data_IF_778146780481
#
_entry.id   IF_778146780481
#
_cell.length_a   1.000
_cell.length_b   1.000
_cell.length_c   1.000
_cell.angle_alpha   90.00
_cell.angle_beta   90.00
_cell.angle_gamma   90.00
#
_symmetry.space_group_name_H-M   'P 1'
#
loop_
_entity.id
_entity.type
_entity.pdbx_description
1 polymer ?
2 non-polymer ?
3 non-polymer ?
4 water ?
#
# COMPACT_ATOMS: atom_id res chain seq x y z
N UNK A 10 16.34 -15.73 -9.77
CA UNK A 10 15.22 -16.63 -9.41
C UNK A 10 15.34 -18.00 -10.10
N UNK A 11 14.84 -19.06 -9.47
CA UNK A 11 14.74 -20.41 -10.10
C UNK A 11 13.25 -20.75 -10.20
N UNK A 12 12.76 -21.01 -11.39
CA UNK A 12 11.34 -21.37 -11.65
C UNK A 12 11.33 -22.76 -12.29
N UNK A 13 10.66 -23.71 -11.65
CA UNK A 13 10.57 -25.11 -12.13
C UNK A 13 9.25 -25.72 -11.66
N UNK A 14 9.03 -27.01 -11.90
CA UNK A 14 7.88 -27.74 -11.34
C UNK A 14 8.42 -28.89 -10.49
N UNK A 15 7.74 -29.25 -9.42
CA UNK A 15 8.16 -30.37 -8.55
C UNK A 15 7.65 -31.69 -9.16
N UNK A 16 7.72 -32.78 -8.42
CA UNK A 16 7.33 -34.13 -8.90
C UNK A 16 5.80 -34.23 -8.99
N UNK A 17 5.07 -33.31 -8.35
CA UNK A 17 3.59 -33.25 -8.42
C UNK A 17 3.16 -32.30 -9.54
N UNK A 18 4.09 -31.79 -10.34
CA UNK A 18 3.79 -30.89 -11.47
C UNK A 18 3.48 -29.49 -10.99
N UNK A 19 3.75 -29.21 -9.72
CA UNK A 19 3.43 -27.89 -9.08
C UNK A 19 4.59 -26.93 -9.34
N UNK A 20 4.28 -25.70 -9.73
CA UNK A 20 5.30 -24.66 -9.95
C UNK A 20 6.00 -24.37 -8.63
N UNK A 21 7.32 -24.31 -8.63
CA UNK A 21 8.14 -23.93 -7.45
C UNK A 21 8.97 -22.71 -7.89
N UNK A 22 8.93 -21.63 -7.13
CA UNK A 22 9.79 -20.44 -7.38
C UNK A 22 10.65 -20.24 -6.12
N UNK A 23 11.95 -20.26 -6.25
CA UNK A 23 12.86 -20.05 -5.10
C UNK A 23 12.49 -20.99 -3.96
N UNK A 24 12.26 -22.26 -4.25
CA UNK A 24 12.01 -23.29 -3.21
C UNK A 24 10.58 -23.30 -2.67
N UNK A 25 9.72 -22.39 -3.11
CA UNK A 25 8.33 -22.25 -2.59
C UNK A 25 7.35 -22.80 -3.63
N UNK A 26 6.45 -23.67 -3.21
CA UNK A 26 5.44 -24.29 -4.09
C UNK A 26 4.21 -23.40 -4.22
N UNK A 27 3.64 -23.34 -5.42
CA UNK A 27 2.43 -22.54 -5.75
C UNK A 27 1.41 -23.49 -6.38
N UNK A 28 0.79 -24.38 -5.59
CA UNK A 28 -0.13 -25.39 -6.14
C UNK A 28 -1.37 -24.81 -6.85
N UNK A 29 -1.70 -23.54 -6.61
CA UNK A 29 -2.90 -22.90 -7.21
C UNK A 29 -2.55 -22.31 -8.57
N UNK A 30 -1.28 -22.32 -8.97
CA UNK A 30 -0.81 -21.63 -10.18
C UNK A 30 -0.78 -22.54 -11.41
N UNK A 31 -1.23 -22.02 -12.54
CA UNK A 31 -1.19 -22.73 -13.84
C UNK A 31 0.18 -22.42 -14.46
N UNK A 32 0.52 -21.14 -14.53
CA UNK A 32 1.80 -20.69 -15.15
C UNK A 32 2.39 -19.51 -14.39
N UNK A 33 3.70 -19.36 -14.40
CA UNK A 33 4.33 -18.12 -13.89
C UNK A 33 4.19 -17.07 -14.98
N UNK A 34 3.83 -15.83 -14.63
CA UNK A 34 3.73 -14.70 -15.60
C UNK A 34 5.00 -13.86 -15.47
N UNK A 35 5.38 -13.51 -14.24
CA UNK A 35 6.55 -12.64 -14.00
C UNK A 35 7.14 -12.85 -12.62
N UNK A 36 8.46 -12.93 -12.51
CA UNK A 36 9.18 -13.01 -11.23
C UNK A 36 9.22 -11.61 -10.59
N UNK A 37 9.52 -11.55 -9.30
CA UNK A 37 9.65 -10.27 -8.57
C UNK A 37 10.65 -9.35 -9.29
N UNK A 38 11.78 -9.88 -9.71
CA UNK A 38 12.86 -9.08 -10.33
C UNK A 38 12.34 -8.42 -11.62
N UNK A 39 11.59 -9.15 -12.43
CA UNK A 39 11.03 -8.64 -13.71
C UNK A 39 9.97 -7.57 -13.39
N UNK A 40 9.09 -7.86 -12.43
CA UNK A 40 8.04 -6.89 -12.03
C UNK A 40 8.71 -5.59 -11.56
N UNK A 41 9.68 -5.69 -10.66
CA UNK A 41 10.30 -4.48 -10.05
C UNK A 41 11.08 -3.70 -11.14
N UNK A 42 11.76 -4.41 -12.01
CA UNK A 42 12.49 -3.75 -13.13
C UNK A 42 11.48 -3.00 -13.98
N UNK A 43 10.34 -3.61 -14.25
CA UNK A 43 9.32 -3.03 -15.12
C UNK A 43 8.70 -1.78 -14.47
N UNK A 44 8.46 -1.84 -13.17
CA UNK A 44 7.83 -0.70 -12.43
C UNK A 44 8.83 0.46 -12.44
N UNK A 45 10.09 0.19 -12.15
CA UNK A 45 11.11 1.26 -12.06
C UNK A 45 11.24 1.93 -13.44
N UNK A 46 11.20 1.17 -14.52
CA UNK A 46 11.29 1.73 -15.89
C UNK A 46 10.11 2.68 -16.14
N UNK A 47 8.90 2.30 -15.74
CA UNK A 47 7.69 3.18 -15.91
C UNK A 47 7.84 4.41 -15.00
N UNK A 48 8.39 4.23 -13.80
CA UNK A 48 8.60 5.37 -12.86
C UNK A 48 9.50 6.41 -13.55
N UNK A 49 10.52 5.97 -14.24
CA UNK A 49 11.42 6.89 -14.99
C UNK A 49 10.59 7.62 -16.07
N UNK A 50 9.76 6.89 -16.81
CA UNK A 50 8.92 7.49 -17.88
C UNK A 50 7.96 8.52 -17.25
N UNK A 51 7.33 8.20 -16.12
CA UNK A 51 6.35 9.10 -15.45
C UNK A 51 7.10 10.35 -14.98
N UNK A 52 8.26 10.17 -14.38
CA UNK A 52 9.07 11.30 -13.86
C UNK A 52 9.49 12.19 -15.03
N UNK A 53 9.95 11.58 -16.12
CA UNK A 53 10.41 12.34 -17.31
C UNK A 53 9.25 13.11 -17.92
N UNK A 54 8.04 12.55 -17.90
CA UNK A 54 6.86 13.19 -18.53
C UNK A 54 6.36 14.36 -17.68
N UNK A 55 6.25 14.19 -16.36
CA UNK A 55 5.61 15.21 -15.48
C UNK A 55 6.60 16.26 -14.94
N UNK A 56 7.86 15.90 -14.76
CA UNK A 56 8.87 16.81 -14.14
C UNK A 56 8.80 18.21 -14.78
N UNK A 57 8.80 18.33 -16.12
CA UNK A 57 8.82 19.67 -16.74
C UNK A 57 7.48 20.43 -16.77
N UNK A 58 6.38 19.85 -16.31
CA UNK A 58 5.04 20.46 -16.50
C UNK A 58 4.70 21.40 -15.35
N UNK A 59 3.72 22.28 -15.52
CA UNK A 59 3.25 23.24 -14.50
C UNK A 59 1.71 23.09 -14.39
N UNK A 60 1.10 23.56 -13.31
CA UNK A 60 -0.36 23.44 -13.10
C UNK A 60 -0.81 24.44 -12.03
N UNK A 61 -2.07 24.42 -11.61
CA UNK A 61 -2.60 25.45 -10.68
C UNK A 61 -1.69 25.58 -9.45
N UNK A 62 -1.42 26.77 -8.97
CA UNK A 62 -0.60 27.07 -7.78
C UNK A 62 -1.60 27.24 -6.63
N UNK A 63 -1.71 26.26 -5.73
CA UNK A 63 -2.60 26.31 -4.55
C UNK A 63 -1.72 26.66 -3.34
N UNK A 64 -0.40 26.53 -3.44
CA UNK A 64 0.55 26.86 -2.35
C UNK A 64 0.67 28.38 -2.24
N UNK A 65 0.94 29.07 -3.35
CA UNK A 65 1.06 30.55 -3.38
C UNK A 65 -0.24 31.19 -3.82
N UNK A 66 -1.36 30.45 -3.77
CA UNK A 66 -2.68 30.94 -4.19
C UNK A 66 -2.51 31.75 -5.46
N UNK A 67 -1.61 31.31 -6.34
CA UNK A 67 -1.23 32.08 -7.54
C UNK A 67 -1.97 31.57 -8.74
N UNK A 68 -1.37 31.68 -9.91
CA UNK A 68 -1.98 31.16 -11.14
C UNK A 68 -1.43 29.78 -11.40
N UNK A 69 -0.24 29.70 -11.95
CA UNK A 69 0.34 28.42 -12.43
C UNK A 69 1.78 28.33 -11.95
N UNK A 70 2.25 27.13 -11.61
CA UNK A 70 3.60 26.94 -11.10
C UNK A 70 4.09 25.53 -11.46
N UNK A 71 5.41 25.30 -11.58
CA UNK A 71 5.91 23.99 -11.90
C UNK A 71 5.51 22.91 -10.88
N UNK A 72 5.43 21.66 -11.32
CA UNK A 72 5.20 20.53 -10.38
C UNK A 72 6.35 20.59 -9.38
N UNK A 73 6.05 20.63 -8.08
CA UNK A 73 7.04 20.79 -7.00
C UNK A 73 6.50 20.20 -5.71
N UNK A 74 7.30 20.19 -4.67
CA UNK A 74 6.80 19.78 -3.35
C UNK A 74 5.70 20.77 -2.94
N UNK A 75 5.76 22.03 -3.36
CA UNK A 75 4.71 23.04 -3.03
C UNK A 75 3.43 22.70 -3.80
N UNK A 76 3.53 22.24 -5.04
CA UNK A 76 2.38 21.88 -5.93
C UNK A 76 2.67 20.52 -6.54
N UNK A 77 2.52 19.42 -5.78
CA UNK A 77 2.91 18.13 -6.30
C UNK A 77 1.98 17.48 -7.34
N UNK A 78 2.51 16.50 -8.07
CA UNK A 78 1.65 15.66 -8.93
C UNK A 78 0.63 15.00 -7.99
N UNK A 79 -0.62 14.95 -8.38
CA UNK A 79 -1.70 14.31 -7.57
C UNK A 79 -1.84 12.87 -8.07
N UNK A 80 -1.62 11.89 -7.21
CA UNK A 80 -1.79 10.45 -7.56
C UNK A 80 -3.01 9.93 -6.80
N UNK A 81 -3.92 9.25 -7.50
CA UNK A 81 -5.11 8.62 -6.89
C UNK A 81 -4.90 7.13 -7.13
N UNK A 82 -4.69 6.35 -6.07
CA UNK A 82 -4.41 4.90 -6.14
C UNK A 82 -5.74 4.17 -5.94
N UNK A 83 -6.04 3.18 -6.76
CA UNK A 83 -7.32 2.43 -6.68
C UNK A 83 -7.18 1.23 -5.72
N UNK A 84 -7.80 1.32 -4.55
CA UNK A 84 -7.81 0.20 -3.58
C UNK A 84 -8.73 -0.90 -4.09
N UNK A 85 -8.52 -2.14 -3.62
CA UNK A 85 -7.42 -2.58 -2.72
C UNK A 85 -6.22 -3.07 -3.55
N UNK A 86 -6.46 -3.62 -4.73
CA UNK A 86 -5.41 -4.27 -5.52
C UNK A 86 -4.16 -3.46 -5.82
N UNK A 87 -4.22 -2.15 -5.85
CA UNK A 87 -3.07 -1.31 -6.25
C UNK A 87 -2.17 -0.91 -5.08
N UNK A 88 -2.51 -1.25 -3.83
CA UNK A 88 -1.76 -0.71 -2.66
C UNK A 88 -0.28 -1.15 -2.65
N UNK A 89 0.02 -2.40 -3.03
CA UNK A 89 1.41 -2.92 -3.02
C UNK A 89 2.16 -2.27 -4.21
N UNK A 90 1.54 -2.29 -5.38
CA UNK A 90 2.10 -1.66 -6.60
C UNK A 90 2.40 -0.19 -6.29
N UNK A 91 1.47 0.49 -5.64
CA UNK A 91 1.59 1.94 -5.34
C UNK A 91 2.76 2.15 -4.35
N UNK A 92 2.84 1.33 -3.31
CA UNK A 92 3.92 1.44 -2.30
C UNK A 92 5.27 1.40 -3.02
N UNK A 93 5.42 0.50 -3.98
CA UNK A 93 6.69 0.34 -4.71
C UNK A 93 6.90 1.48 -5.70
N UNK A 94 5.88 1.82 -6.46
CA UNK A 94 5.99 2.87 -7.51
C UNK A 94 6.39 4.20 -6.86
N UNK A 95 5.78 4.58 -5.73
CA UNK A 95 6.03 5.92 -5.14
C UNK A 95 7.52 6.01 -4.74
N UNK A 96 8.09 4.90 -4.26
CA UNK A 96 9.50 4.91 -3.82
C UNK A 96 10.40 5.08 -5.06
N UNK A 97 10.04 4.46 -6.18
CA UNK A 97 10.80 4.61 -7.46
C UNK A 97 10.60 6.05 -7.99
N UNK A 98 9.40 6.60 -7.86
CA UNK A 98 9.11 7.98 -8.33
C UNK A 98 9.99 8.93 -7.48
N UNK A 99 10.15 8.63 -6.21
CA UNK A 99 11.02 9.44 -5.32
C UNK A 99 12.48 9.30 -5.74
N UNK A 100 12.90 8.11 -6.11
CA UNK A 100 14.29 7.90 -6.60
C UNK A 100 14.55 8.85 -7.78
N UNK A 101 13.54 9.05 -8.64
CA UNK A 101 13.69 9.90 -9.87
C UNK A 101 13.32 11.35 -9.55
N UNK A 102 13.06 11.70 -8.30
CA UNK A 102 12.86 13.09 -7.86
C UNK A 102 11.56 13.73 -8.31
N UNK A 103 10.53 12.95 -8.56
CA UNK A 103 9.21 13.47 -9.00
C UNK A 103 8.40 13.88 -7.75
N UNK A 104 8.12 15.18 -7.54
CA UNK A 104 7.29 15.57 -6.41
C UNK A 104 5.84 15.08 -6.60
N UNK A 105 5.29 14.37 -5.62
CA UNK A 105 3.93 13.80 -5.73
C UNK A 105 3.29 13.54 -4.36
N UNK A 106 1.96 13.43 -4.33
CA UNK A 106 1.20 13.06 -3.12
C UNK A 106 0.20 11.99 -3.56
N UNK A 107 -0.26 11.14 -2.65
CA UNK A 107 -1.12 9.98 -2.99
C UNK A 107 -2.38 9.99 -2.14
N UNK A 108 -3.54 9.81 -2.73
CA UNK A 108 -4.81 9.63 -1.99
C UNK A 108 -5.41 8.35 -2.59
N UNK A 109 -6.50 7.85 -2.04
CA UNK A 109 -7.08 6.57 -2.45
C UNK A 109 -8.57 6.67 -2.72
N UNK A 110 -9.05 5.88 -3.67
CA UNK A 110 -10.50 5.73 -3.93
C UNK A 110 -10.70 4.22 -4.05
N UNK A 111 -11.87 3.68 -3.76
CA UNK A 111 -12.14 2.23 -3.94
C UNK A 111 -13.39 2.11 -4.79
N UNK A 112 -13.44 1.14 -5.69
CA UNK A 112 -14.60 0.93 -6.60
C UNK A 112 -14.98 -0.55 -6.56
N UNK A 113 -16.21 -0.85 -6.92
CA UNK A 113 -16.66 -2.26 -7.02
C UNK A 113 -17.79 -2.39 -8.03
N UNK A 114 -18.02 -3.60 -8.53
CA UNK A 114 -19.08 -3.89 -9.51
C UNK A 114 -20.19 -4.69 -8.82
N UNK A 115 -21.45 -4.46 -9.19
CA UNK A 115 -22.60 -5.24 -8.71
C UNK A 115 -23.24 -5.85 -9.96
N UNK A 122 -22.81 -6.40 -15.25
CA UNK A 122 -22.19 -5.77 -14.06
C UNK A 122 -22.17 -4.25 -14.23
N UNK A 123 -22.33 -3.50 -13.14
CA UNK A 123 -22.36 -2.03 -13.14
C UNK A 123 -21.44 -1.56 -12.01
N UNK A 124 -20.82 -0.39 -12.10
CA UNK A 124 -19.80 0.07 -11.13
C UNK A 124 -20.43 0.96 -10.05
N UNK A 125 -19.87 0.95 -8.84
CA UNK A 125 -20.30 1.82 -7.72
C UNK A 125 -19.06 2.20 -6.90
N UNK A 126 -18.98 3.42 -6.36
CA UNK A 126 -17.85 3.87 -5.51
C UNK A 126 -17.97 3.28 -4.12
N UNK A 127 -16.93 2.68 -3.56
CA UNK A 127 -16.93 2.14 -2.17
C UNK A 127 -16.31 3.17 -1.23
N UNK A 128 -15.27 3.86 -1.69
CA UNK A 128 -14.55 4.85 -0.87
C UNK A 128 -14.16 6.04 -1.74
N UNK A 129 -14.39 7.25 -1.24
CA UNK A 129 -14.09 8.48 -1.97
C UNK A 129 -12.69 8.99 -1.61
N UNK A 130 -12.05 9.75 -2.50
CA UNK A 130 -10.78 10.44 -2.20
C UNK A 130 -11.12 11.57 -1.21
N UNK A 131 -10.17 12.06 -0.43
CA UNK A 131 -10.38 13.18 0.53
C UNK A 131 -9.68 14.46 0.03
N UNK A 132 -8.98 14.42 -1.11
CA UNK A 132 -8.36 15.63 -1.73
C UNK A 132 -9.50 16.52 -2.28
N UNK A 133 -9.48 17.82 -1.99
CA UNK A 133 -10.62 18.74 -2.33
C UNK A 133 -10.20 19.94 -3.20
N UNK A 134 -8.96 19.99 -3.70
CA UNK A 134 -8.42 21.12 -4.51
C UNK A 134 -7.65 20.60 -5.73
N UNK A 135 -8.28 19.80 -6.59
CA UNK A 135 -7.62 19.16 -7.77
C UNK A 135 -7.92 19.91 -9.09
N UNK A 136 -8.79 20.91 -9.05
CA UNK A 136 -9.12 21.68 -10.27
C UNK A 136 -7.82 22.28 -10.80
N UNK A 137 -7.53 22.09 -12.08
CA UNK A 137 -6.33 22.67 -12.72
C UNK A 137 -5.04 21.97 -12.34
N UNK A 138 -5.14 20.79 -11.73
CA UNK A 138 -3.96 19.99 -11.32
C UNK A 138 -3.76 18.81 -12.28
N UNK A 139 -2.54 18.32 -12.42
CA UNK A 139 -2.23 17.10 -13.17
C UNK A 139 -2.57 15.94 -12.21
N UNK A 140 -3.40 15.00 -12.65
CA UNK A 140 -3.84 13.85 -11.82
C UNK A 140 -3.46 12.55 -12.53
N UNK A 141 -2.80 11.63 -11.83
CA UNK A 141 -2.38 10.31 -12.35
C UNK A 141 -3.09 9.24 -11.53
N UNK A 142 -3.81 8.33 -12.19
CA UNK A 142 -4.52 7.21 -11.54
C UNK A 142 -3.53 6.05 -11.52
N UNK A 143 -3.29 5.40 -10.39
CA UNK A 143 -2.47 4.17 -10.31
C UNK A 143 -3.47 3.02 -10.11
N UNK A 144 -3.48 2.05 -11.01
CA UNK A 144 -4.46 0.93 -10.98
C UNK A 144 -3.67 -0.38 -11.15
N UNK A 145 -4.19 -1.46 -10.58
CA UNK A 145 -3.52 -2.79 -10.63
C UNK A 145 -3.59 -3.34 -12.07
N UNK A 146 -4.77 -3.32 -12.67
CA UNK A 146 -4.95 -3.98 -13.99
C UNK A 146 -6.04 -3.32 -14.81
N UNK A 147 -5.86 -3.31 -16.13
CA UNK A 147 -6.93 -2.90 -17.07
C UNK A 147 -7.28 -4.23 -17.76
N UNK A 148 -8.52 -4.69 -17.66
CA UNK A 148 -8.97 -5.98 -18.24
C UNK A 148 -10.10 -5.62 -19.23
N UNK A 149 -11.34 -5.54 -18.77
CA UNK A 149 -12.50 -5.10 -19.61
C UNK A 149 -12.37 -3.61 -19.92
N UNK A 150 -11.84 -2.82 -18.99
CA UNK A 150 -11.71 -1.36 -19.11
C UNK A 150 -12.86 -0.62 -18.44
N UNK A 151 -13.84 -1.33 -17.90
CA UNK A 151 -15.06 -0.69 -17.35
C UNK A 151 -14.73 0.07 -16.06
N UNK A 152 -13.89 -0.52 -15.21
CA UNK A 152 -13.53 0.11 -13.92
C UNK A 152 -12.88 1.48 -14.19
N UNK A 153 -11.90 1.53 -15.08
CA UNK A 153 -11.14 2.78 -15.35
C UNK A 153 -12.02 3.78 -16.12
N UNK A 154 -12.88 3.33 -17.03
CA UNK A 154 -13.80 4.26 -17.76
C UNK A 154 -14.67 4.95 -16.70
N UNK A 155 -15.18 4.21 -15.71
CA UNK A 155 -16.01 4.77 -14.61
C UNK A 155 -15.18 5.78 -13.78
N UNK A 156 -13.98 5.38 -13.38
CA UNK A 156 -13.12 6.24 -12.51
C UNK A 156 -12.75 7.51 -13.28
N UNK A 157 -12.34 7.38 -14.53
CA UNK A 157 -11.86 8.54 -15.32
C UNK A 157 -13.03 9.52 -15.50
N UNK A 158 -14.22 9.02 -15.79
CA UNK A 158 -15.41 9.87 -16.03
C UNK A 158 -15.76 10.60 -14.73
N UNK A 159 -15.68 9.92 -13.59
CA UNK A 159 -16.05 10.50 -12.27
C UNK A 159 -15.01 11.57 -11.87
N UNK A 160 -13.72 11.26 -11.96
CA UNK A 160 -12.65 12.19 -11.51
C UNK A 160 -12.71 13.42 -12.41
N UNK A 161 -12.92 13.21 -13.70
CA UNK A 161 -12.95 14.33 -14.68
C UNK A 161 -14.08 15.31 -14.31
N UNK A 162 -15.30 14.83 -14.15
CA UNK A 162 -16.46 15.73 -13.91
C UNK A 162 -16.42 16.31 -12.50
N UNK A 163 -15.96 15.56 -11.50
CA UNK A 163 -16.05 15.99 -10.07
C UNK A 163 -14.87 16.87 -9.66
N UNK A 164 -13.69 16.67 -10.23
CA UNK A 164 -12.43 17.36 -9.81
C UNK A 164 -11.92 18.31 -10.92
N UNK A 165 -12.38 18.16 -12.16
CA UNK A 165 -11.99 19.07 -13.26
C UNK A 165 -10.46 19.19 -13.31
N UNK A 166 -9.71 18.08 -13.40
CA UNK A 166 -8.27 18.21 -13.46
C UNK A 166 -7.77 18.87 -14.76
N UNK A 167 -6.58 19.48 -14.74
CA UNK A 167 -5.93 20.02 -15.95
C UNK A 167 -5.75 18.86 -16.90
N UNK A 168 -5.09 17.78 -16.46
CA UNK A 168 -4.89 16.56 -17.27
C UNK A 168 -5.21 15.34 -16.39
N UNK A 169 -5.67 14.25 -16.98
CA UNK A 169 -6.00 12.99 -16.27
C UNK A 169 -5.36 11.84 -17.05
N UNK A 170 -4.37 11.16 -16.47
CA UNK A 170 -3.70 10.00 -17.09
C UNK A 170 -3.78 8.77 -16.15
N UNK A 171 -3.47 7.61 -16.68
CA UNK A 171 -3.58 6.32 -15.96
C UNK A 171 -2.30 5.52 -16.12
N UNK A 172 -1.77 4.98 -15.04
CA UNK A 172 -0.63 4.03 -15.05
C UNK A 172 -1.15 2.72 -14.49
N UNK A 173 -1.00 1.62 -15.20
CA UNK A 173 -1.40 0.28 -14.71
C UNK A 173 -0.15 -0.59 -14.53
N UNK A 174 -0.19 -1.46 -13.54
CA UNK A 174 0.88 -2.46 -13.34
C UNK A 174 0.72 -3.44 -14.50
N UNK A 175 -0.50 -3.90 -14.74
CA UNK A 175 -0.75 -4.93 -15.75
C UNK A 175 -1.80 -4.53 -16.80
N UNK A 176 -1.54 -4.85 -18.06
CA UNK A 176 -2.52 -4.70 -19.15
C UNK A 176 -2.87 -6.13 -19.58
N UNK A 177 -4.14 -6.53 -19.55
CA UNK A 177 -4.61 -7.83 -20.10
C UNK A 177 -5.26 -7.41 -21.44
N UNK A 178 -4.52 -7.40 -22.56
CA UNK A 178 -5.04 -6.82 -23.80
C UNK A 178 -6.33 -7.47 -24.33
N UNK A 179 -6.45 -8.79 -24.18
CA UNK A 179 -7.58 -9.53 -24.77
C UNK A 179 -8.88 -9.36 -24.01
N UNK A 180 -8.83 -8.82 -22.80
CA UNK A 180 -10.03 -8.67 -21.97
C UNK A 180 -10.89 -7.46 -22.36
N UNK A 181 -10.40 -6.54 -23.19
CA UNK A 181 -11.11 -5.27 -23.46
C UNK A 181 -12.54 -5.45 -23.97
N UNK A 182 -13.48 -4.74 -23.37
CA UNK A 182 -14.89 -4.71 -23.81
C UNK A 182 -15.27 -3.22 -24.03
N UNK A 183 -14.49 -2.26 -23.52
CA UNK A 183 -14.67 -0.81 -23.78
C UNK A 183 -13.27 -0.24 -24.07
N UNK A 184 -13.16 0.82 -24.86
CA UNK A 184 -11.86 1.35 -25.29
C UNK A 184 -11.16 1.94 -24.06
N UNK A 185 -9.95 1.48 -23.76
CA UNK A 185 -9.17 1.94 -22.60
C UNK A 185 -7.72 1.54 -22.81
N UNK A 186 -6.82 2.46 -23.05
CA UNK A 186 -5.38 2.14 -23.11
C UNK A 186 -4.72 3.09 -22.11
N UNK A 187 -4.29 2.59 -20.94
CA UNK A 187 -3.58 3.42 -20.02
C UNK A 187 -2.37 4.08 -20.70
N UNK A 188 -2.00 5.26 -20.26
CA UNK A 188 -0.86 6.01 -20.80
C UNK A 188 0.43 5.26 -20.45
N UNK A 189 0.48 4.67 -19.25
CA UNK A 189 1.69 3.97 -18.75
C UNK A 189 1.31 2.52 -18.38
N UNK A 190 2.09 1.53 -18.84
CA UNK A 190 1.84 0.09 -18.60
C UNK A 190 3.16 -0.57 -18.21
N UNK A 191 3.24 -1.18 -17.02
CA UNK A 191 4.49 -1.82 -16.53
C UNK A 191 4.64 -3.19 -17.19
N UNK A 192 3.57 -3.98 -17.21
CA UNK A 192 3.63 -5.39 -17.69
C UNK A 192 2.42 -5.73 -18.55
N UNK A 193 2.56 -6.67 -19.45
CA UNK A 193 1.44 -7.21 -20.25
C UNK A 193 1.25 -8.65 -19.74
N UNK A 194 0.02 -9.06 -19.47
CA UNK A 194 -0.29 -10.39 -18.91
C UNK A 194 -1.10 -11.19 -19.93
N UNK A 195 -1.11 -12.53 -19.83
CA UNK A 195 -1.94 -13.32 -20.72
C UNK A 195 -3.43 -13.11 -20.42
N UNK A 196 -4.31 -13.56 -21.32
CA UNK A 196 -5.79 -13.41 -21.21
C UNK A 196 -6.27 -14.51 -20.28
N UNK A 197 -5.85 -14.45 -19.02
CA UNK A 197 -6.15 -15.47 -18.00
C UNK A 197 -6.31 -14.75 -16.66
N UNK A 198 -6.90 -15.39 -15.68
CA UNK A 198 -7.03 -14.81 -14.32
C UNK A 198 -5.63 -14.82 -13.69
N UNK A 199 -5.10 -13.64 -13.33
CA UNK A 199 -3.75 -13.52 -12.70
C UNK A 199 -3.86 -13.43 -11.16
N UNK A 200 -2.85 -13.88 -10.46
CA UNK A 200 -2.80 -13.81 -8.97
C UNK A 200 -1.39 -13.41 -8.57
N UNK A 201 -1.24 -12.87 -7.37
CA UNK A 201 0.07 -12.42 -6.86
C UNK A 201 0.28 -10.94 -6.99
N UNK A 202 1.19 -10.38 -6.21
CA UNK A 202 1.56 -8.95 -6.28
C UNK A 202 0.30 -8.08 -6.38
N UNK A 203 -0.62 -8.25 -5.43
CA UNK A 203 -1.86 -7.45 -5.37
C UNK A 203 -3.07 -8.17 -5.94
N UNK A 204 -2.88 -9.14 -6.84
CA UNK A 204 -3.99 -9.86 -7.51
C UNK A 204 -4.46 -10.97 -6.57
N UNK A 205 -5.76 -11.16 -6.44
CA UNK A 205 -6.33 -12.03 -5.39
C UNK A 205 -7.37 -13.06 -5.83
N UNK A 206 -7.66 -14.03 -4.98
CA UNK A 206 -8.84 -14.92 -5.10
C UNK A 206 -9.49 -14.79 -3.71
N UNK A 207 -10.54 -13.99 -3.54
CA UNK A 207 -11.15 -13.71 -2.21
C UNK A 207 -10.07 -13.24 -1.23
N UNK A 208 -9.23 -12.31 -1.63
CA UNK A 208 -8.15 -11.67 -0.79
C UNK A 208 -6.95 -12.59 -0.55
N UNK A 209 -6.98 -13.83 -1.00
CA UNK A 209 -5.81 -14.71 -0.88
C UNK A 209 -4.81 -14.42 -2.02
N UNK A 210 -3.52 -14.66 -1.80
CA UNK A 210 -2.46 -14.62 -2.84
C UNK A 210 -1.91 -13.22 -3.15
N UNK A 211 -2.46 -12.16 -2.55
CA UNK A 211 -2.02 -10.77 -2.83
C UNK A 211 -0.55 -10.59 -2.39
N UNK A 212 -0.12 -11.29 -1.36
CA UNK A 212 1.23 -11.10 -0.75
C UNK A 212 2.35 -11.78 -1.57
N UNK A 213 2.01 -12.52 -2.61
CA UNK A 213 3.03 -13.23 -3.42
C UNK A 213 3.90 -12.16 -4.10
N UNK A 214 5.19 -12.41 -4.23
CA UNK A 214 6.18 -11.47 -4.82
C UNK A 214 6.19 -11.63 -6.34
N UNK A 215 5.55 -12.69 -6.85
CA UNK A 215 5.52 -13.03 -8.29
C UNK A 215 4.07 -13.04 -8.77
N UNK A 216 3.87 -12.90 -10.08
CA UNK A 216 2.51 -12.94 -10.69
C UNK A 216 2.38 -14.28 -11.43
N UNK A 217 1.25 -14.95 -11.23
CA UNK A 217 0.97 -16.25 -11.86
C UNK A 217 -0.42 -16.24 -12.50
N UNK A 218 -0.71 -17.19 -13.39
CA UNK A 218 -2.08 -17.45 -13.88
C UNK A 218 -2.69 -18.46 -12.89
N UNK A 219 -4.00 -18.42 -12.69
CA UNK A 219 -4.71 -19.31 -11.71
C UNK A 219 -5.20 -20.58 -12.41
N UNK A 220 -4.97 -21.73 -11.80
CA UNK A 220 -5.58 -22.99 -12.30
C UNK A 220 -7.09 -22.74 -12.30
N UNK A 221 -7.86 -23.05 -13.36
CA UNK A 221 -9.30 -22.67 -13.38
C UNK A 221 -10.14 -23.22 -12.21
N UNK A 222 -9.84 -24.41 -11.71
CA UNK A 222 -10.61 -25.02 -10.60
C UNK A 222 -10.42 -24.33 -9.25
N UNK A 223 -9.44 -23.41 -9.12
CA UNK A 223 -9.10 -22.76 -7.82
C UNK A 223 -9.92 -21.47 -7.60
N UNK A 224 -10.64 -20.96 -8.60
CA UNK A 224 -11.31 -19.64 -8.54
C UNK A 224 -12.43 -19.59 -7.48
N UNK A 225 -13.09 -20.71 -7.17
CA UNK A 225 -14.17 -20.78 -6.15
C UNK A 225 -13.72 -21.64 -4.96
N UNK A 226 -12.44 -21.67 -4.66
CA UNK A 226 -11.89 -22.47 -3.53
C UNK A 226 -12.30 -21.84 -2.20
N UNK A 227 -12.50 -20.52 -2.14
CA UNK A 227 -12.77 -19.79 -0.88
C UNK A 227 -14.10 -19.07 -1.02
N UNK A 228 -15.23 -19.80 -0.99
CA UNK A 228 -16.53 -19.19 -1.24
C UNK A 228 -17.05 -18.28 -0.11
N UNK A 229 -16.64 -18.52 1.13
CA UNK A 229 -17.20 -17.79 2.30
C UNK A 229 -16.78 -16.31 2.30
N UNK A 230 -17.72 -15.43 2.58
CA UNK A 230 -17.47 -13.98 2.64
C UNK A 230 -16.62 -13.70 3.86
N UNK A 231 -15.67 -12.78 3.75
CA UNK A 231 -14.77 -12.44 4.87
C UNK A 231 -15.49 -11.41 5.75
N UNK B 9 27.21 -0.24 3.57
CA UNK B 9 25.87 -0.12 2.91
C UNK B 9 25.26 1.21 3.34
N UNK B 10 24.70 1.99 2.45
CA UNK B 10 24.21 3.38 2.69
C UNK B 10 25.39 4.30 3.00
N UNK B 11 25.59 5.32 2.18
CA UNK B 11 26.63 6.36 2.37
C UNK B 11 25.89 7.57 2.96
N UNK B 12 26.12 7.91 4.21
CA UNK B 12 25.43 9.03 4.90
C UNK B 12 26.44 10.14 5.15
N UNK B 13 26.16 11.35 4.68
CA UNK B 13 27.05 12.52 4.81
C UNK B 13 26.24 13.81 4.88
N UNK B 14 26.93 14.94 4.92
CA UNK B 14 26.28 16.27 4.85
C UNK B 14 26.99 17.06 3.75
N UNK B 15 26.26 17.82 2.98
CA UNK B 15 26.83 18.65 1.91
C UNK B 15 27.28 19.99 2.51
N UNK B 16 27.78 20.88 1.68
CA UNK B 16 28.33 22.17 2.14
C UNK B 16 27.22 23.06 2.73
N UNK B 17 25.95 22.81 2.40
CA UNK B 17 24.80 23.57 2.96
C UNK B 17 24.39 22.94 4.32
N UNK B 18 25.11 21.93 4.79
CA UNK B 18 24.83 21.25 6.07
C UNK B 18 23.67 20.27 5.95
N UNK B 19 23.22 19.99 4.74
CA UNK B 19 22.02 19.14 4.48
C UNK B 19 22.45 17.66 4.44
N UNK B 20 21.66 16.79 5.06
CA UNK B 20 21.94 15.34 5.10
C UNK B 20 21.84 14.79 3.68
N UNK B 21 22.79 13.96 3.29
CA UNK B 21 22.80 13.29 1.97
C UNK B 21 22.89 11.78 2.25
N UNK B 22 21.97 10.98 1.73
CA UNK B 22 21.97 9.49 1.86
C UNK B 22 22.03 8.94 0.43
N UNK B 23 23.08 8.19 0.10
CA UNK B 23 23.21 7.59 -1.26
C UNK B 23 23.04 8.67 -2.34
N UNK B 24 23.56 9.88 -2.12
CA UNK B 24 23.60 10.91 -3.16
C UNK B 24 22.37 11.77 -3.25
N UNK B 25 21.37 11.52 -2.40
CA UNK B 25 20.13 12.32 -2.37
C UNK B 25 20.16 13.23 -1.15
N UNK B 26 19.82 14.49 -1.33
CA UNK B 26 19.77 15.48 -0.22
C UNK B 26 18.38 15.54 0.40
N UNK B 27 18.32 15.74 1.72
CA UNK B 27 17.07 15.83 2.49
C UNK B 27 17.08 17.16 3.27
N UNK B 28 16.86 18.30 2.60
CA UNK B 28 16.98 19.60 3.28
C UNK B 28 15.95 19.80 4.41
N UNK B 29 14.90 18.98 4.45
CA UNK B 29 13.80 19.13 5.45
C UNK B 29 14.16 18.34 6.71
N UNK B 30 15.22 17.55 6.69
CA UNK B 30 15.55 16.62 7.78
C UNK B 30 16.54 17.22 8.78
N UNK B 31 16.35 16.92 10.06
CA UNK B 31 17.29 17.34 11.11
C UNK B 31 18.32 16.22 11.28
N UNK B 32 17.87 14.98 11.44
CA UNK B 32 18.78 13.82 11.63
C UNK B 32 18.20 12.56 10.98
N UNK B 33 19.08 11.62 10.64
CA UNK B 33 18.66 10.31 10.14
C UNK B 33 18.25 9.47 11.36
N UNK B 34 17.14 8.75 11.27
CA UNK B 34 16.68 7.83 12.35
C UNK B 34 17.06 6.40 11.90
N UNK B 35 16.70 6.03 10.69
CA UNK B 35 16.95 4.66 10.21
C UNK B 35 17.03 4.58 8.69
N UNK B 36 18.03 3.87 8.18
CA UNK B 36 18.20 3.62 6.74
C UNK B 36 17.20 2.55 6.31
N UNK B 37 17.00 2.44 5.02
CA UNK B 37 16.10 1.42 4.44
C UNK B 37 16.54 0.02 4.90
N UNK B 38 17.84 -0.24 4.89
CA UNK B 38 18.37 -1.60 5.20
C UNK B 38 17.96 -1.94 6.64
N UNK B 39 18.10 -1.00 7.56
CA UNK B 39 17.75 -1.23 8.99
C UNK B 39 16.22 -1.39 9.10
N UNK B 40 15.46 -0.57 8.39
CA UNK B 40 13.97 -0.61 8.50
C UNK B 40 13.50 -1.99 8.03
N UNK B 41 13.99 -2.43 6.87
CA UNK B 41 13.50 -3.69 6.26
C UNK B 41 13.90 -4.89 7.14
N UNK B 42 15.10 -4.87 7.67
CA UNK B 42 15.58 -5.96 8.57
C UNK B 42 14.65 -6.01 9.81
N UNK B 43 14.25 -4.83 10.31
CA UNK B 43 13.42 -4.74 11.53
C UNK B 43 12.01 -5.26 11.24
N UNK B 44 11.47 -4.91 10.08
CA UNK B 44 10.10 -5.34 9.70
C UNK B 44 10.10 -6.86 9.52
N UNK B 45 11.08 -7.39 8.82
CA UNK B 45 11.14 -8.85 8.52
C UNK B 45 11.29 -9.63 9.83
N UNK B 46 12.07 -9.10 10.76
CA UNK B 46 12.26 -9.76 12.08
C UNK B 46 10.91 -9.85 12.80
N UNK B 47 10.11 -8.79 12.74
CA UNK B 47 8.78 -8.77 13.43
C UNK B 47 7.81 -9.67 12.65
N UNK B 48 7.94 -9.73 11.32
CA UNK B 48 7.10 -10.63 10.49
C UNK B 48 7.29 -12.07 11.00
N UNK B 49 8.52 -12.44 11.30
CA UNK B 49 8.82 -13.80 11.79
C UNK B 49 8.13 -14.00 13.14
N UNK B 50 8.21 -13.00 14.02
CA UNK B 50 7.57 -13.05 15.36
C UNK B 50 6.05 -13.23 15.18
N UNK B 51 5.45 -12.49 14.24
CA UNK B 51 3.99 -12.52 14.00
C UNK B 51 3.63 -13.91 13.47
N UNK B 52 4.36 -14.39 12.47
CA UNK B 52 4.06 -15.70 11.86
C UNK B 52 4.23 -16.81 12.93
N UNK B 53 5.28 -16.71 13.73
CA UNK B 53 5.55 -17.73 14.78
C UNK B 53 4.43 -17.73 15.82
N UNK B 54 3.89 -16.56 16.15
CA UNK B 54 2.86 -16.42 17.20
C UNK B 54 1.51 -16.92 16.70
N UNK B 55 1.16 -16.64 15.45
CA UNK B 55 -0.20 -16.90 14.94
C UNK B 55 -0.37 -18.29 14.30
N UNK B 56 0.67 -18.82 13.65
CA UNK B 56 0.50 -20.09 12.90
C UNK B 56 0.00 -21.21 13.85
N UNK B 57 0.39 -21.24 15.14
CA UNK B 57 -0.15 -22.24 16.07
C UNK B 57 -1.62 -22.07 16.51
N UNK B 58 -2.23 -20.93 16.21
CA UNK B 58 -3.57 -20.58 16.77
C UNK B 58 -4.73 -21.09 15.91
N UNK B 59 -5.90 -21.15 16.52
CA UNK B 59 -7.16 -21.61 15.88
C UNK B 59 -8.23 -20.57 16.18
N UNK B 60 -9.26 -20.50 15.36
CA UNK B 60 -10.35 -19.52 15.54
C UNK B 60 -11.61 -20.00 14.81
N UNK B 61 -12.65 -19.19 14.75
CA UNK B 61 -13.95 -19.59 14.17
C UNK B 61 -13.76 -20.08 12.74
N UNK B 62 -14.36 -21.23 12.40
CA UNK B 62 -14.33 -21.81 11.04
C UNK B 62 -15.52 -21.23 10.27
N UNK B 63 -15.29 -20.33 9.32
CA UNK B 63 -16.35 -19.73 8.46
C UNK B 63 -16.30 -20.40 7.10
N UNK B 64 -15.29 -21.21 6.82
CA UNK B 64 -15.12 -21.94 5.55
C UNK B 64 -15.94 -23.25 5.61
N UNK B 65 -15.78 -24.03 6.69
CA UNK B 65 -16.38 -25.36 6.81
C UNK B 65 -17.46 -25.53 7.87
N UNK B 66 -18.22 -24.49 8.20
CA UNK B 66 -19.38 -24.67 9.11
C UNK B 66 -19.03 -24.92 10.57
N UNK B 67 -18.06 -24.21 11.12
CA UNK B 67 -17.73 -24.30 12.55
C UNK B 67 -16.95 -25.55 12.89
N UNK B 68 -16.60 -25.71 14.15
CA UNK B 68 -16.59 -24.65 15.16
C UNK B 68 -15.28 -23.87 15.10
N UNK B 69 -14.20 -24.49 15.58
CA UNK B 69 -12.85 -23.86 15.64
C UNK B 69 -11.92 -24.66 14.74
N UNK B 70 -11.05 -23.97 14.01
CA UNK B 70 -10.10 -24.59 13.07
C UNK B 70 -8.82 -23.77 13.05
N UNK B 71 -7.69 -24.36 12.64
CA UNK B 71 -6.44 -23.64 12.66
C UNK B 71 -6.42 -22.45 11.70
N UNK B 72 -5.61 -21.45 11.99
CA UNK B 72 -5.39 -20.34 11.02
C UNK B 72 -4.91 -21.06 9.76
N UNK B 73 -5.53 -20.81 8.62
CA UNK B 73 -5.23 -21.49 7.34
C UNK B 73 -5.64 -20.59 6.18
N UNK B 74 -5.36 -21.02 4.95
CA UNK B 74 -5.83 -20.26 3.79
C UNK B 74 -7.35 -20.27 3.83
N UNK B 75 -7.98 -21.30 4.37
CA UNK B 75 -9.47 -21.39 4.45
C UNK B 75 -9.98 -20.42 5.52
N UNK B 76 -9.25 -20.27 6.62
CA UNK B 76 -9.60 -19.38 7.76
C UNK B 76 -8.35 -18.54 8.10
N UNK B 77 -8.00 -17.54 7.29
CA UNK B 77 -6.77 -16.81 7.53
C UNK B 77 -6.78 -15.81 8.71
N UNK B 78 -5.61 -15.43 9.18
CA UNK B 78 -5.50 -14.31 10.14
C UNK B 78 -6.14 -13.10 9.44
N UNK B 79 -6.90 -12.32 10.17
CA UNK B 79 -7.54 -11.09 9.63
C UNK B 79 -6.66 -9.91 10.00
N UNK B 80 -6.12 -9.19 9.02
CA UNK B 80 -5.30 -7.98 9.26
C UNK B 80 -6.12 -6.75 8.85
N UNK B 81 -6.19 -5.76 9.73
CA UNK B 81 -6.84 -4.45 9.43
C UNK B 81 -5.70 -3.43 9.38
N UNK B 82 -5.46 -2.82 8.23
CA UNK B 82 -4.40 -1.81 8.01
C UNK B 82 -5.06 -0.43 8.09
N UNK B 83 -4.43 0.50 8.80
CA UNK B 83 -4.99 1.88 9.01
C UNK B 83 -4.47 2.81 7.91
N UNK B 84 -5.35 3.25 7.03
CA UNK B 84 -4.99 4.19 5.96
C UNK B 84 -5.06 5.63 6.52
N UNK B 85 -4.30 6.54 5.93
CA UNK B 85 -3.36 6.31 4.80
C UNK B 85 -1.96 5.94 5.31
N UNK B 86 -1.65 6.25 6.56
CA UNK B 86 -0.27 6.13 7.08
C UNK B 86 0.41 4.79 6.96
N UNK B 87 -0.30 3.69 7.05
CA UNK B 87 0.32 2.33 7.12
C UNK B 87 0.42 1.60 5.77
N UNK B 88 0.03 2.20 4.66
CA UNK B 88 -0.09 1.43 3.39
C UNK B 88 1.27 0.88 2.91
N UNK B 89 2.33 1.67 3.00
CA UNK B 89 3.69 1.24 2.54
C UNK B 89 4.21 0.15 3.50
N UNK B 90 4.16 0.42 4.79
CA UNK B 90 4.55 -0.56 5.84
C UNK B 90 3.78 -1.86 5.63
N UNK B 91 2.47 -1.74 5.37
CA UNK B 91 1.60 -2.93 5.21
C UNK B 91 2.07 -3.71 3.97
N UNK B 92 2.31 -3.02 2.85
CA UNK B 92 2.74 -3.68 1.58
C UNK B 92 4.01 -4.51 1.82
N UNK B 93 4.94 -3.96 2.58
CA UNK B 93 6.21 -4.67 2.88
C UNK B 93 5.98 -5.81 3.87
N UNK B 94 5.22 -5.54 4.91
CA UNK B 94 4.99 -6.53 5.99
C UNK B 94 4.29 -7.77 5.39
N UNK B 95 3.24 -7.58 4.62
CA UNK B 95 2.46 -8.76 4.13
C UNK B 95 3.40 -9.66 3.29
N UNK B 96 4.32 -9.08 2.55
CA UNK B 96 5.21 -9.89 1.68
C UNK B 96 6.14 -10.72 2.58
N UNK B 97 6.56 -10.13 3.70
CA UNK B 97 7.40 -10.87 4.67
C UNK B 97 6.55 -11.95 5.35
N UNK B 98 5.30 -11.65 5.68
CA UNK B 98 4.40 -12.63 6.32
C UNK B 98 4.22 -13.80 5.34
N UNK B 99 4.09 -13.51 4.06
CA UNK B 99 3.98 -14.56 3.03
C UNK B 99 5.26 -15.39 3.03
N UNK B 100 6.41 -14.74 3.11
CA UNK B 100 7.71 -15.46 3.12
C UNK B 100 7.73 -16.48 4.26
N UNK B 101 7.18 -16.11 5.41
CA UNK B 101 7.19 -16.95 6.63
C UNK B 101 5.95 -17.87 6.68
N UNK B 102 5.14 -17.90 5.63
CA UNK B 102 4.04 -18.87 5.50
C UNK B 102 2.87 -18.61 6.44
N UNK B 103 2.63 -17.36 6.82
CA UNK B 103 1.44 -17.04 7.65
C UNK B 103 0.22 -16.83 6.74
N UNK B 104 -0.86 -17.64 6.84
CA UNK B 104 -2.06 -17.37 6.07
C UNK B 104 -2.74 -16.11 6.62
N UNK B 105 -2.98 -15.14 5.73
CA UNK B 105 -3.60 -13.86 6.14
C UNK B 105 -4.32 -13.15 5.00
N UNK B 106 -5.25 -12.28 5.36
CA UNK B 106 -5.97 -11.41 4.39
C UNK B 106 -5.96 -10.01 5.01
N UNK B 107 -6.01 -8.97 4.18
CA UNK B 107 -5.89 -7.57 4.66
C UNK B 107 -7.10 -6.77 4.21
N UNK B 108 -7.71 -6.00 5.10
CA UNK B 108 -8.75 -5.01 4.72
C UNK B 108 -8.25 -3.69 5.32
N UNK B 109 -8.88 -2.59 4.96
CA UNK B 109 -8.41 -1.25 5.38
C UNK B 109 -9.52 -0.48 6.08
N UNK B 110 -9.14 0.30 7.08
CA UNK B 110 -10.04 1.33 7.65
C UNK B 110 -9.25 2.63 7.43
N UNK B 111 -9.93 3.76 7.22
CA UNK B 111 -9.25 5.06 7.06
C UNK B 111 -9.71 5.97 8.19
N UNK B 112 -8.76 6.55 8.92
CA UNK B 112 -9.03 7.46 10.05
C UNK B 112 -8.36 8.79 9.76
N UNK B 113 -8.92 9.89 10.24
CA UNK B 113 -8.31 11.24 10.14
C UNK B 113 -8.46 11.94 11.48
N UNK B 125 -12.09 11.12 13.41
CA UNK B 125 -13.12 10.75 12.42
C UNK B 125 -12.77 9.48 11.61
N UNK B 126 -13.73 8.57 11.44
CA UNK B 126 -13.57 7.40 10.55
C UNK B 126 -14.05 7.84 9.19
N UNK B 127 -13.20 7.78 8.16
CA UNK B 127 -13.53 8.24 6.79
C UNK B 127 -13.92 7.05 5.93
N UNK B 128 -13.36 5.87 6.19
CA UNK B 128 -13.67 4.65 5.41
C UNK B 128 -13.77 3.45 6.35
N UNK B 129 -14.82 2.65 6.20
CA UNK B 129 -15.08 1.46 7.03
C UNK B 129 -14.47 0.22 6.36
N UNK B 130 -14.23 -0.82 7.13
CA UNK B 130 -13.83 -2.12 6.57
C UNK B 130 -15.00 -2.70 5.75
N UNK B 131 -14.73 -3.57 4.78
CA UNK B 131 -15.76 -4.30 4.00
C UNK B 131 -15.91 -5.72 4.56
N UNK B 132 -14.96 -6.19 5.36
CA UNK B 132 -15.01 -7.53 6.01
C UNK B 132 -16.18 -7.51 7.02
N UNK B 133 -16.98 -8.56 7.06
CA UNK B 133 -18.21 -8.61 7.89
C UNK B 133 -18.33 -9.94 8.67
N UNK B 134 -17.27 -10.75 8.76
CA UNK B 134 -17.30 -12.08 9.43
C UNK B 134 -16.07 -12.23 10.34
N UNK B 135 -15.83 -11.25 11.21
CA UNK B 135 -14.63 -11.22 12.09
C UNK B 135 -14.95 -11.75 13.51
N UNK B 136 -16.20 -12.06 13.80
CA UNK B 136 -16.60 -12.59 15.13
C UNK B 136 -15.82 -13.88 15.41
N UNK B 137 -15.15 -13.96 16.56
CA UNK B 137 -14.42 -15.18 16.93
C UNK B 137 -13.19 -15.40 16.08
N UNK B 138 -12.74 -14.38 15.37
CA UNK B 138 -11.51 -14.46 14.55
C UNK B 138 -10.34 -13.76 15.24
N UNK B 139 -9.12 -14.18 14.96
CA UNK B 139 -7.90 -13.50 15.42
C UNK B 139 -7.72 -12.31 14.48
N UNK B 140 -7.64 -11.11 15.01
CA UNK B 140 -7.51 -9.86 14.20
C UNK B 140 -6.24 -9.10 14.63
N UNK B 141 -5.45 -8.66 13.68
CA UNK B 141 -4.20 -7.90 13.91
C UNK B 141 -4.33 -6.56 13.22
N UNK B 142 -4.09 -5.48 13.93
CA UNK B 142 -4.10 -4.11 13.36
C UNK B 142 -2.67 -3.79 12.94
N UNK B 143 -2.44 -3.30 11.72
CA UNK B 143 -1.11 -2.82 11.27
C UNK B 143 -1.24 -1.29 11.25
N UNK B 144 -0.43 -0.58 12.03
CA UNK B 144 -0.48 0.89 12.16
C UNK B 144 0.93 1.46 11.99
N UNK B 145 1.03 2.71 11.56
CA UNK B 145 2.33 3.37 11.29
C UNK B 145 3.08 3.66 12.59
N UNK B 146 2.43 4.33 13.52
CA UNK B 146 3.14 4.79 14.74
C UNK B 146 2.19 4.90 15.92
N UNK B 147 2.71 4.64 17.11
CA UNK B 147 1.98 4.92 18.37
C UNK B 147 2.78 6.08 18.97
N UNK B 148 2.14 7.21 19.23
CA UNK B 148 2.78 8.41 19.79
C UNK B 148 1.99 8.72 21.06
N UNK B 149 0.86 9.43 20.94
CA UNK B 149 -0.03 9.74 22.09
C UNK B 149 -0.75 8.48 22.56
N UNK B 150 -1.08 7.56 21.65
CA UNK B 150 -1.87 6.34 21.96
C UNK B 150 -3.35 6.53 21.67
N UNK B 151 -3.78 7.76 21.37
CA UNK B 151 -5.23 8.06 21.25
C UNK B 151 -5.83 7.40 20.00
N UNK B 152 -5.12 7.40 18.88
CA UNK B 152 -5.67 6.86 17.60
C UNK B 152 -5.97 5.36 17.80
N UNK B 153 -5.04 4.62 18.39
CA UNK B 153 -5.19 3.16 18.54
C UNK B 153 -6.27 2.87 19.60
N UNK B 154 -6.36 3.66 20.66
CA UNK B 154 -7.43 3.46 21.68
C UNK B 154 -8.77 3.58 20.95
N UNK B 155 -8.92 4.58 20.08
CA UNK B 155 -10.16 4.79 19.28
C UNK B 155 -10.43 3.59 18.37
N UNK B 156 -9.43 3.17 17.59
CA UNK B 156 -9.59 2.06 16.61
C UNK B 156 -9.88 0.75 17.37
N UNK B 157 -9.13 0.46 18.44
CA UNK B 157 -9.26 -0.83 19.17
C UNK B 157 -10.67 -0.94 19.75
N UNK B 158 -11.17 0.13 20.35
CA UNK B 158 -12.52 0.14 20.92
C UNK B 158 -13.55 -0.12 19.81
N UNK B 159 -13.41 0.58 18.70
CA UNK B 159 -14.35 0.45 17.55
C UNK B 159 -14.36 -1.00 17.04
N UNK B 160 -13.20 -1.59 16.78
CA UNK B 160 -13.09 -2.95 16.18
C UNK B 160 -13.64 -3.98 17.16
N UNK B 161 -13.31 -3.86 18.44
CA UNK B 161 -13.75 -4.84 19.46
C UNK B 161 -15.28 -4.84 19.49
N UNK B 162 -15.91 -3.67 19.56
CA UNK B 162 -17.38 -3.56 19.73
C UNK B 162 -18.15 -3.97 18.48
N UNK B 163 -17.65 -3.67 17.30
CA UNK B 163 -18.40 -3.94 16.04
C UNK B 163 -18.12 -5.35 15.52
N UNK B 164 -16.94 -5.91 15.76
CA UNK B 164 -16.52 -7.21 15.16
C UNK B 164 -16.43 -8.35 16.19
N UNK B 165 -16.31 -8.05 17.48
CA UNK B 165 -16.22 -9.05 18.57
C UNK B 165 -15.18 -10.12 18.20
N UNK B 166 -13.93 -9.73 17.91
CA UNK B 166 -12.92 -10.71 17.54
C UNK B 166 -12.53 -11.63 18.70
N UNK B 167 -11.99 -12.81 18.42
CA UNK B 167 -11.48 -13.76 19.45
C UNK B 167 -10.35 -13.07 20.19
N UNK B 168 -9.39 -12.52 19.43
CA UNK B 168 -8.28 -11.73 20.01
C UNK B 168 -8.03 -10.52 19.10
N UNK B 169 -7.55 -9.42 19.68
CA UNK B 169 -7.23 -8.19 18.92
C UNK B 169 -5.81 -7.77 19.36
N UNK B 170 -4.86 -7.73 18.43
CA UNK B 170 -3.48 -7.28 18.73
C UNK B 170 -3.09 -6.17 17.76
N UNK B 171 -2.03 -5.43 18.10
CA UNK B 171 -1.54 -4.30 17.29
C UNK B 171 -0.06 -4.49 16.96
N UNK B 172 0.31 -4.31 15.71
CA UNK B 172 1.72 -4.28 15.27
C UNK B 172 1.95 -2.86 14.73
N UNK B 173 2.90 -2.12 15.29
CA UNK B 173 3.25 -0.78 14.79
C UNK B 173 4.64 -0.84 14.15
N UNK B 174 4.83 -0.07 13.08
CA UNK B 174 6.17 0.08 12.50
C UNK B 174 7.02 0.80 13.54
N UNK B 175 6.49 1.87 14.12
CA UNK B 175 7.27 2.72 15.04
C UNK B 175 6.58 2.96 16.39
N UNK B 176 7.37 3.00 17.45
CA UNK B 176 6.90 3.36 18.81
C UNK B 176 7.67 4.62 19.22
N UNK B 177 6.99 5.72 19.55
CA UNK B 177 7.62 6.93 20.14
C UNK B 177 7.20 6.87 21.62
N UNK B 178 7.93 6.14 22.50
CA UNK B 178 7.45 5.93 23.87
C UNK B 178 7.28 7.25 24.64
N UNK B 179 8.06 8.28 24.30
CA UNK B 179 8.04 9.57 25.03
C UNK B 179 6.83 10.43 24.74
N UNK B 180 5.97 10.08 23.79
CA UNK B 180 4.83 10.93 23.41
C UNK B 180 3.50 10.52 24.00
N UNK B 181 3.46 9.54 24.89
CA UNK B 181 2.17 8.98 25.36
C UNK B 181 1.33 9.96 26.17
N UNK B 182 0.04 10.02 25.91
CA UNK B 182 -0.94 10.79 26.72
C UNK B 182 -1.92 9.78 27.34
N UNK B 183 -2.07 8.58 26.76
CA UNK B 183 -2.97 7.51 27.25
C UNK B 183 -2.22 6.18 27.18
N UNK B 184 -2.64 5.18 27.94
CA UNK B 184 -1.96 3.87 28.00
C UNK B 184 -2.19 3.14 26.66
N UNK B 185 -1.11 2.76 25.99
CA UNK B 185 -1.18 2.01 24.72
C UNK B 185 0.17 1.32 24.52
N UNK B 186 0.23 0.00 24.68
CA UNK B 186 1.45 -0.80 24.44
C UNK B 186 1.17 -1.77 23.28
N UNK B 187 1.65 -1.48 22.05
CA UNK B 187 1.47 -2.40 20.97
C UNK B 187 2.06 -3.77 21.29
N UNK B 188 1.50 -4.82 20.73
CA UNK B 188 1.98 -6.21 20.95
C UNK B 188 3.27 -6.45 20.16
N UNK B 189 3.41 -5.84 19.00
CA UNK B 189 4.58 -5.99 18.12
C UNK B 189 5.06 -4.59 17.70
N UNK B 190 6.37 -4.33 17.79
CA UNK B 190 7.00 -3.02 17.44
C UNK B 190 8.25 -3.29 16.59
N UNK B 191 8.33 -2.72 15.40
CA UNK B 191 9.49 -2.92 14.50
C UNK B 191 10.63 -2.01 14.96
N UNK B 192 10.35 -0.74 15.20
CA UNK B 192 11.40 0.28 15.48
C UNK B 192 10.98 1.23 16.61
N UNK B 193 11.94 1.75 17.35
CA UNK B 193 11.70 2.80 18.37
C UNK B 193 12.24 4.09 17.72
N UNK B 194 11.47 5.18 17.77
CA UNK B 194 11.87 6.47 17.15
C UNK B 194 12.14 7.49 18.25
N UNK B 195 12.97 8.51 17.98
CA UNK B 195 13.19 9.57 18.95
C UNK B 195 11.90 10.36 19.21
N UNK B 196 11.87 11.16 20.27
CA UNK B 196 10.69 11.96 20.65
C UNK B 196 10.71 13.20 19.79
N UNK B 197 10.56 13.03 18.49
CA UNK B 197 10.63 14.13 17.50
C UNK B 197 9.67 13.79 16.37
N UNK B 198 9.32 14.77 15.56
CA UNK B 198 8.44 14.56 14.40
C UNK B 198 9.25 13.78 13.39
N UNK B 199 8.78 12.60 12.98
CA UNK B 199 9.48 11.74 11.99
C UNK B 199 8.85 11.87 10.60
N UNK B 200 9.65 11.71 9.56
CA UNK B 200 9.19 11.78 8.15
C UNK B 200 9.88 10.64 7.40
N UNK B 201 9.31 10.25 6.28
CA UNK B 201 9.89 9.16 5.47
C UNK B 201 9.22 7.82 5.73
N UNK B 202 9.37 6.89 4.79
CA UNK B 202 8.78 5.54 4.89
C UNK B 202 7.36 5.61 5.44
N UNK B 203 6.49 6.36 4.78
CA UNK B 203 5.06 6.47 5.15
C UNK B 203 4.75 7.69 6.00
N UNK B 204 5.74 8.23 6.70
CA UNK B 204 5.56 9.38 7.61
C UNK B 204 5.61 10.66 6.77
N UNK B 205 4.71 11.60 7.05
CA UNK B 205 4.58 12.77 6.16
C UNK B 205 4.33 14.13 6.82
N UNK B 206 4.45 15.19 6.02
CA UNK B 206 4.04 16.57 6.36
C UNK B 206 3.06 16.92 5.23
N UNK B 207 1.78 16.97 5.51
CA UNK B 207 0.72 17.20 4.48
C UNK B 207 0.96 16.30 3.26
N UNK B 208 1.16 15.01 3.48
CA UNK B 208 1.30 13.97 2.41
C UNK B 208 2.65 14.04 1.70
N UNK B 209 3.50 14.99 2.05
CA UNK B 209 4.87 15.05 1.49
C UNK B 209 5.81 14.11 2.26
N UNK B 210 6.80 13.53 1.60
CA UNK B 210 7.92 12.77 2.23
C UNK B 210 7.60 11.29 2.49
N UNK B 211 6.39 10.81 2.19
CA UNK B 211 6.02 9.40 2.51
C UNK B 211 6.88 8.44 1.69
N UNK B 212 7.36 8.87 0.51
CA UNK B 212 8.05 7.98 -0.46
C UNK B 212 9.53 7.78 -0.13
N UNK B 213 10.06 8.47 0.86
CA UNK B 213 11.48 8.27 1.25
C UNK B 213 11.68 6.81 1.71
N UNK B 214 12.85 6.24 1.44
CA UNK B 214 13.18 4.85 1.82
C UNK B 214 13.76 4.83 3.24
N UNK B 215 14.06 6.00 3.79
CA UNK B 215 14.68 6.16 5.12
C UNK B 215 13.77 7.03 5.99
N UNK B 216 13.89 6.87 7.30
CA UNK B 216 13.12 7.69 8.27
C UNK B 216 14.08 8.74 8.83
N UNK B 217 13.62 9.97 8.89
CA UNK B 217 14.39 11.11 9.43
C UNK B 217 13.52 11.86 10.45
N UNK B 218 14.15 12.71 11.23
CA UNK B 218 13.44 13.67 12.09
C UNK B 218 13.28 14.92 11.24
N UNK B 219 12.23 15.68 11.47
CA UNK B 219 11.90 16.90 10.69
C UNK B 219 12.50 18.11 11.38
N UNK B 220 13.05 19.03 10.59
CA UNK B 220 13.60 20.29 11.15
C UNK B 220 12.43 21.00 11.83
N UNK B 221 12.66 21.59 13.03
CA UNK B 221 11.60 22.21 13.78
C UNK B 221 10.83 23.27 12.96
N UNK B 222 9.51 23.30 13.08
CA UNK B 222 8.66 24.32 12.43
C UNK B 222 8.29 23.96 11.01
N UNK B 223 8.93 22.93 10.43
CA UNK B 223 8.71 22.58 9.00
C UNK B 223 7.36 21.86 8.85
N UNK B 224 6.70 21.50 9.94
CA UNK B 224 5.37 20.81 9.88
C UNK B 224 4.31 21.77 9.33
N UNK B 225 4.62 23.05 9.15
CA UNK B 225 3.71 24.09 8.61
C UNK B 225 4.19 24.50 7.21
N UNK B 226 5.13 23.80 6.62
CA UNK B 226 5.74 24.14 5.30
C UNK B 226 4.66 24.20 4.21
N UNK B 227 3.64 23.33 4.25
CA UNK B 227 2.61 23.20 3.18
C UNK B 227 1.23 23.44 3.80
N UNK B 228 0.81 24.70 4.04
CA UNK B 228 -0.44 24.97 4.74
C UNK B 228 -1.70 24.71 3.89
N UNK B 229 -1.57 24.71 2.56
CA UNK B 229 -2.74 24.60 1.66
C UNK B 229 -3.35 23.21 1.73
N UNK B 230 -4.66 23.13 1.92
CA UNK B 230 -5.34 21.81 1.89
C UNK B 230 -5.32 21.21 0.46
N UNK B 231 -4.90 19.95 0.36
CA UNK B 231 -4.83 19.27 -0.96
C UNK B 231 -6.28 18.97 -1.37
X LIG C 1 -9.90 -8.29 -11.96
X LIG C 1 -10.12 -6.25 -10.57
X LIG C 1 -9.77 -5.38 -11.68
X LIG C 1 -10.62 -4.07 -13.71
X LIG C 1 -7.34 -10.71 -12.59
X LIG C 1 -7.42 -10.66 -10.17
X LIG C 1 -8.95 -9.19 -11.57
X LIG C 1 -8.42 -9.68 -12.72
X LIG C 1 -9.89 -8.28 -13.36
X LIG C 1 -10.76 -7.50 -10.96
X LIG C 1 -10.97 -5.08 -12.62
X LIG C 1 -6.86 -11.18 -11.36
X LIG C 1 -8.46 -9.67 -10.26
X LIG C 1 -8.98 -9.13 -13.78
X LIG C 1 -6.92 -11.10 -13.55
X LIG C 1 -10.93 -3.36 -16.10
X LIG C 1 -13.04 -3.54 -15.04
X LIG C 1 -12.01 -5.53 -15.65
X LIG C 1 -12.10 -4.70 -11.88
X LIG C 1 -11.72 -4.16 -15.20
X LIG C 1 -10.71 -5.76 -9.93
X LIG C 1 -9.41 -4.43 -11.28
X LIG C 1 -8.99 -5.84 -12.26
X LIG C 1 -10.67 -3.08 -13.29
X LIG C 1 -9.60 -4.26 -14.03
X LIG C 1 -7.07 -11.01 -9.20
X LIG C 1 -10.53 -7.67 -14.00
X LIG C 1 -10.90 -8.12 -10.07
X LIG C 1 -11.73 -7.30 -11.40
X LIG C 1 -11.23 -6.00 -13.13
X LIG C 1 -6.13 -11.87 -11.34
X LIG C 1 -8.76 -9.33 -14.73
X LIG C 1 -11.84 -4.07 -11.23
X LIG D 1 -9.85 -5.02 -5.60
X LIG D 1 -11.03 -5.14 -6.55
X LIG D 1 -8.81 -4.09 -6.19
X LIG D 1 -9.24 -6.38 -5.38
X LIG D 1 -10.33 -4.47 -4.27
X LIG E 1 1.60 11.61 13.86
X LIG E 1 -0.22 10.33 12.80
X LIG E 1 -0.11 9.26 13.79
X LIG E 1 -0.91 8.39 16.05
X LIG E 1 5.16 11.80 13.45
X LIG E 1 4.32 12.04 11.15
X LIG E 1 2.75 11.74 13.11
X LIG E 1 3.79 11.68 13.99
X LIG E 1 2.02 11.48 15.18
X LIG E 1 0.19 11.65 13.28
X LIG E 1 -0.93 9.56 15.07
X LIG E 1 5.41 11.97 12.08
X LIG E 1 2.98 11.93 11.67
X LIG E 1 3.33 11.51 15.22
X LIG E 1 6.01 11.73 14.20
X LIG E 1 -2.68 9.15 18.04
X LIG E 1 -0.52 10.06 18.18
X LIG E 1 -0.91 7.69 18.56
X LIG E 1 -2.22 9.93 14.69
X LIG E 1 -1.27 8.87 17.80
X LIG E 1 -1.16 10.38 12.47
X LIG E 1 0.93 9.11 14.06
X LIG E 1 -0.48 8.34 13.35
X LIG E 1 -1.65 7.67 15.73
X LIG E 1 0.07 7.93 16.02
X LIG E 1 4.50 12.18 10.09
X LIG E 1 1.37 11.34 16.05
X LIG E 1 -0.50 12.00 14.03
X LIG E 1 0.18 12.34 12.44
X LIG E 1 -0.47 10.41 15.57
X LIG E 1 6.35 12.04 11.75
X LIG E 1 3.90 11.42 16.04
X LIG E 1 -2.58 9.27 14.11
#
# INVERSE_FOLDING_TARGET
MISSQQAMVHVVSRNAEGVIVVDGKAYPMAEELVATESVIQRSIKAVAKQIADFYRPLSHRDTHGGGGVAPISDENPLIIISVLKGSYIFTADMVRYLGDYGLPHVVDFLRVASYRGTSSTNKMQLLAETQFKALRGKHVLILEDIVDSGKTLRYILDKVQREHQPATLKVCVLADKPGGRRVTMQPDFVCLTVPNKYVIGYGFEVNDRFRCFRHIFTLRPGEARRYPAHL
MISSQQAMVHVVSRNAEGVIVVDGKAYPMAEELVATESVIQRSIKAVAKQIADFYRPLSHRDTHGGGGVAPISDENPLIIISVLKGSYIFTADMVRYLGDYGLPHVVDFLRVASYRGTSSTNKMQLLAETQFKALRGKHVLILEDIVDSGKTLRYILDKVQREHQPATLKVCVLADKPGGRRVTMQPDFVCLTVPNKYVIGYGFEVNDRFRCFRHIFTLRPGEARRYPAHL
YCE C10 N12 C13 C15 C02 C04 C06 C07 C09 C11 C14 N03 N05 N08 O01 O17 O18 O19 O20 P16 H121 H131 H132 H152 H151 H041 H091 H112 H111 H141 H031 H081 H201
PO4 P O1 O2 O3 O4
YCE C10 N12 C13 C15 C02 C04 C06 C07 C09 C11 C14 N03 N05 N08 O01 O17 O18 O19 O20 P16 H121 H131 H132 H152 H151 H041 H091 H112 H111 H141 H031 H081 H201
#
